data_IF_521782424438
#
_entry.id   IF_521782424438
#
_cell.length_a   1.000
_cell.length_b   1.000
_cell.length_c   1.000
_cell.angle_alpha   90.00
_cell.angle_beta   90.00
_cell.angle_gamma   90.00
#
_symmetry.space_group_name_H-M   'P 1'
#
loop_
_entity.id
_entity.type
_entity.pdbx_description
1 polymer ?
#
# COMPACT_ATOMS: atom_id res chain seq x y z
N UNK A 1 6.79 -65.79 -46.14
CA UNK A 1 7.96 -65.69 -46.13
C UNK A 1 8.53 -63.96 -45.90
N UNK A 2 8.42 -63.56 -46.62
CA UNK A 2 8.60 -61.72 -47.19
C UNK A 2 8.08 -61.00 -45.69
N UNK A 3 6.57 -61.18 -45.20
CA UNK A 3 6.31 -59.98 -44.23
C UNK A 3 7.41 -60.11 -42.96
N UNK A 4 7.85 -61.48 -42.67
CA UNK A 4 8.26 -62.09 -41.35
C UNK A 4 9.85 -61.11 -41.09
N UNK A 5 10.15 -61.05 -42.14
CA UNK A 5 11.51 -60.66 -42.33
C UNK A 5 11.67 -59.33 -42.74
N UNK A 6 10.65 -58.52 -42.75
CA UNK A 6 10.36 -56.76 -42.58
C UNK A 6 10.16 -56.43 -41.06
N UNK A 7 8.69 -57.56 -40.43
CA UNK A 7 8.41 -57.15 -39.03
C UNK A 7 9.37 -57.25 -38.14
N UNK A 8 10.67 -58.09 -38.17
CA UNK A 8 11.94 -58.23 -37.75
C UNK A 8 13.19 -56.71 -37.92
N UNK A 9 12.89 -57.02 -39.24
CA UNK A 9 14.17 -55.39 -39.25
C UNK A 9 13.47 -54.49 -38.85
N UNK A 10 12.21 -54.06 -38.91
CA UNK A 10 11.18 -52.70 -38.04
C UNK A 10 11.59 -53.19 -36.49
N UNK A 11 11.46 -54.40 -35.78
CA UNK A 11 11.39 -54.31 -34.19
C UNK A 11 12.51 -53.99 -34.05
N UNK A 12 13.87 -54.44 -34.56
CA UNK A 12 15.53 -54.63 -34.37
C UNK A 12 15.53 -52.74 -34.64
N UNK A 13 15.24 -52.30 -35.45
CA UNK A 13 15.58 -51.03 -35.74
C UNK A 13 15.02 -49.98 -34.83
N UNK A 14 14.04 -50.20 -34.26
CA UNK A 14 13.01 -49.40 -32.72
C UNK A 14 13.71 -50.20 -31.85
N UNK A 15 14.30 -51.43 -31.67
CA UNK A 15 15.33 -51.84 -29.86
C UNK A 15 16.65 -50.77 -29.96
N UNK A 16 17.40 -50.85 -31.74
CA UNK A 16 18.67 -49.79 -31.62
C UNK A 16 18.66 -48.20 -31.33
N UNK A 17 17.21 -48.06 -31.87
CA UNK A 17 17.69 -46.28 -31.54
C UNK A 17 16.93 -46.39 -30.18
N UNK A 18 16.59 -46.89 -29.26
CA UNK A 18 16.33 -46.98 -27.86
C UNK A 18 17.41 -46.72 -27.25
N UNK A 19 18.67 -47.40 -27.54
CA UNK A 19 19.77 -47.78 -26.19
C UNK A 19 20.93 -46.85 -26.53
N UNK A 20 20.88 -45.65 -27.73
CA UNK A 20 21.83 -44.83 -27.87
C UNK A 20 21.11 -43.23 -27.29
N UNK A 21 19.72 -43.33 -26.59
CA UNK A 21 19.61 -41.71 -26.02
C UNK A 21 20.14 -42.55 -24.62
N UNK A 22 21.13 -42.07 -24.17
CA UNK A 22 21.47 -41.55 -22.74
C UNK A 22 20.12 -40.52 -22.38
N UNK A 23 19.20 -40.91 -22.04
CA UNK A 23 18.44 -39.79 -20.79
C UNK A 23 18.60 -38.99 -20.33
N UNK A 24 19.12 -38.15 -20.37
CA UNK A 24 19.20 -36.34 -19.64
C UNK A 24 18.39 -36.64 -19.20
N UNK A 25 17.47 -37.14 -18.18
CA UNK A 25 16.41 -36.72 -17.48
C UNK A 25 16.03 -35.56 -17.48
N UNK A 26 15.03 -34.51 -18.16
CA UNK A 26 14.98 -33.70 -18.30
C UNK A 26 14.75 -33.14 -17.32
N UNK A 27 15.07 -32.17 -16.13
CA UNK A 27 14.93 -31.57 -15.65
C UNK A 27 13.97 -31.16 -15.57
N UNK A 28 12.32 -31.35 -14.47
CA UNK A 28 11.01 -30.94 -14.93
C UNK A 28 11.34 -29.50 -14.34
N UNK A 29 10.88 -28.22 -15.35
CA UNK A 29 10.60 -27.27 -15.20
C UNK A 29 9.91 -26.33 -14.07
N UNK A 30 10.35 -26.68 -12.60
CA UNK A 30 9.65 -25.88 -11.14
C UNK A 30 8.89 -24.66 -12.04
N UNK A 31 7.22 -25.39 -12.32
CA UNK A 31 6.52 -24.09 -12.71
C UNK A 31 6.01 -23.21 -11.18
N UNK A 32 5.19 -22.38 -11.10
CA UNK A 32 4.96 -21.26 -10.21
C UNK A 32 3.87 -22.23 -9.80
N UNK A 33 2.60 -23.10 -10.29
CA UNK A 33 1.60 -23.57 -10.25
C UNK A 33 0.72 -22.78 -9.27
N UNK A 34 0.43 -23.57 -7.74
CA UNK A 34 -0.63 -22.17 -6.80
C UNK A 34 0.02 -21.30 -6.31
N UNK A 35 1.07 -20.93 -6.38
CA UNK A 35 1.79 -19.69 -6.00
C UNK A 35 1.80 -18.47 -7.10
N UNK A 36 1.11 -19.09 -7.96
CA UNK A 36 0.79 -17.73 -9.31
C UNK A 36 0.18 -16.60 -8.59
N UNK A 37 -0.90 -17.04 -7.28
CA UNK A 37 -2.07 -15.81 -7.20
C UNK A 37 -0.79 -14.99 -6.17
N UNK A 38 -0.40 -15.49 -5.41
CA UNK A 38 0.27 -14.66 -4.28
C UNK A 38 1.65 -13.82 -5.23
N UNK A 39 2.05 -14.45 -5.98
CA UNK A 39 3.18 -13.68 -7.07
C UNK A 39 2.24 -12.68 -7.99
N UNK A 40 1.18 -12.82 -8.62
CA UNK A 40 0.23 -11.85 -9.48
C UNK A 40 0.10 -10.81 -7.80
N UNK A 41 -0.16 -11.08 -7.01
CA UNK A 41 0.10 -9.81 -6.21
C UNK A 41 0.96 -9.13 -5.39
N UNK A 42 2.30 -10.00 -5.70
CA UNK A 42 3.62 -9.27 -5.74
C UNK A 42 3.78 -8.59 -7.31
N UNK A 43 3.88 -8.82 -8.52
CA UNK A 43 3.98 -8.12 -9.20
C UNK A 43 2.89 -7.14 -9.70
N UNK A 44 1.87 -6.83 -9.36
CA UNK A 44 0.69 -5.71 -8.85
C UNK A 44 1.63 -5.14 -8.47
N UNK A 45 2.11 -5.32 -6.96
CA UNK A 45 2.51 -4.43 -6.15
C UNK A 45 4.23 -3.62 -7.04
N UNK A 46 4.66 -4.38 -7.46
CA UNK A 46 5.70 -3.70 -8.50
C UNK A 46 5.33 -2.91 -9.07
N UNK A 47 4.08 -2.89 -10.02
CA UNK A 47 3.50 -2.41 -11.35
C UNK A 47 2.89 -0.55 -10.43
N UNK A 48 2.43 -1.03 -9.43
CA UNK A 48 2.00 0.34 -7.98
C UNK A 48 3.26 1.37 -7.69
N UNK A 49 4.10 0.49 -7.38
CA UNK A 49 5.35 1.32 -6.99
C UNK A 49 6.17 1.83 -7.76
N UNK A 50 6.19 1.39 -9.06
CA UNK A 50 6.47 2.16 -10.75
C UNK A 50 5.78 3.48 -10.35
N UNK A 51 4.66 3.26 -10.88
CA UNK A 51 3.52 4.22 -10.90
C UNK A 51 3.49 4.85 -9.71
N UNK A 52 3.81 4.56 -9.02
CA UNK A 52 3.84 6.33 -7.51
C UNK A 52 4.80 6.79 -8.06
N UNK A 53 6.00 6.59 -8.92
CA UNK A 53 7.60 6.88 -8.96
C UNK A 53 7.33 7.84 -10.27
N UNK A 54 5.92 7.60 -11.05
CA UNK A 54 5.96 8.76 -12.29
C UNK A 54 6.29 9.99 -11.64
N UNK A 55 6.38 10.88 -12.99
CA UNK A 55 7.21 12.13 -12.76
C UNK A 55 6.05 13.07 -12.33
N UNK A 56 5.00 12.65 -12.74
CA UNK A 56 3.38 13.70 -12.42
C UNK A 56 3.50 13.55 -10.66
N UNK A 57 3.76 11.94 -10.40
CA UNK A 57 3.38 11.42 -8.74
C UNK A 57 4.79 12.14 -8.04
N UNK A 58 5.53 12.17 -8.45
CA UNK A 58 6.52 12.89 -8.26
C UNK A 58 6.38 14.34 -7.32
N UNK A 59 5.92 14.81 -9.13
CA UNK A 59 5.40 16.03 -8.35
C UNK A 59 5.00 16.24 -7.52
N UNK A 60 3.59 16.16 -7.66
CA UNK A 60 2.49 15.68 -6.49
C UNK A 60 2.91 15.70 -4.95
N UNK A 61 4.29 14.80 -4.84
CA UNK A 61 4.52 14.60 -3.46
C UNK A 61 5.40 15.63 -3.17
N UNK A 62 6.30 16.36 -4.02
CA UNK A 62 6.51 17.65 -3.54
C UNK A 62 5.71 18.66 -3.73
N UNK A 63 5.24 18.98 -4.24
CA UNK A 63 4.36 20.20 -4.34
C UNK A 63 3.00 20.33 -3.62
N UNK A 64 2.21 19.19 -3.31
CA UNK A 64 0.72 18.68 -2.68
C UNK A 64 0.77 17.95 -0.81
N UNK A 65 1.95 17.12 -1.45
CA UNK A 65 2.10 16.37 0.32
C UNK A 65 3.13 16.92 1.30
N UNK A 66 4.20 17.58 0.57
CA UNK A 66 4.98 18.09 1.72
C UNK A 66 4.77 19.58 2.07
N UNK A 67 4.08 20.20 1.22
CA UNK A 67 3.55 21.49 1.48
C UNK A 67 2.17 21.53 2.17
N UNK A 68 1.39 20.20 2.21
CA UNK A 68 0.69 20.45 3.43
C UNK A 68 0.91 21.07 4.77
N UNK A 69 -0.06 22.50 4.66
CA UNK A 69 -0.33 23.25 5.93
C UNK A 69 -0.28 21.99 7.24
N UNK A 70 -0.56 20.77 7.43
CA UNK A 70 -0.77 20.17 8.29
C UNK A 70 0.88 19.06 8.59
N UNK A 71 1.64 19.12 7.44
CA UNK A 71 2.54 18.45 7.32
C UNK A 71 3.66 19.38 8.03
N UNK A 72 3.49 20.42 7.46
CA UNK A 72 4.54 21.91 8.24
C UNK A 72 4.39 22.06 9.65
N UNK A 73 2.81 22.31 9.61
CA UNK A 73 2.80 22.51 11.43
C UNK A 73 3.14 21.62 12.40
N UNK A 74 2.85 20.44 11.82
CA UNK A 74 2.51 19.31 13.42
C UNK A 74 3.59 17.90 12.98
N UNK A 75 4.26 18.21 11.72
CA UNK A 75 5.44 16.68 11.56
C UNK A 75 6.69 17.58 11.71
N UNK A 76 7.16 18.15 10.43
CA UNK A 76 8.18 19.39 10.19
C UNK A 76 8.38 20.25 9.08
N UNK A 77 8.89 21.80 9.57
CA UNK A 77 9.25 22.32 8.41
C UNK A 77 10.92 22.25 8.03
N UNK A 78 11.26 20.83 7.93
CA UNK A 78 12.40 20.88 7.20
C UNK A 78 12.04 20.00 5.79
N UNK A 79 12.37 20.84 4.94
CA UNK A 79 11.62 19.75 3.47
C UNK A 79 12.76 18.47 3.35
N UNK A 80 14.00 19.18 3.40
CA UNK A 80 14.69 17.83 3.24
C UNK A 80 14.39 16.49 4.03
N UNK A 81 14.20 16.81 5.50
CA UNK A 81 13.55 15.91 6.33
C UNK A 81 12.67 14.85 6.29
N UNK A 82 11.66 16.19 5.44
CA UNK A 82 10.10 15.29 5.09
C UNK A 82 10.21 14.33 3.27
N UNK A 83 11.38 15.15 2.42
CA UNK A 83 11.64 14.37 1.35
C UNK A 83 12.74 12.53 1.60
N UNK A 84 13.21 12.50 3.04
CA UNK A 84 14.33 11.94 3.31
C UNK A 84 13.26 10.54 3.74
N UNK A 85 11.85 10.89 4.68
CA UNK A 85 11.36 9.91 5.30
C UNK A 85 9.64 9.41 3.71
N UNK A 86 9.59 10.06 3.09
CA UNK A 86 8.82 9.90 1.40
C UNK A 86 9.85 8.51 0.73
N UNK A 87 11.26 9.20 0.92
CA UNK A 87 12.51 7.97 0.26
C UNK A 87 12.35 7.16 0.94
N UNK A 88 12.38 6.94 2.47
CA UNK A 88 12.76 5.72 3.00
C UNK A 88 11.24 5.30 3.33
N UNK A 89 10.14 5.52 2.87
CA UNK A 89 9.14 4.88 2.93
C UNK A 89 9.05 3.99 1.57
N UNK A 90 9.54 4.24 0.66
CA UNK A 90 9.31 4.18 -1.07
C UNK A 90 10.49 2.62 -0.95
N UNK A 91 11.92 3.09 -0.66
CA UNK A 91 12.73 1.90 -0.20
C UNK A 91 12.42 1.11 0.52
N UNK A 92 11.44 1.33 1.79
CA UNK A 92 10.98 -0.28 2.52
C UNK A 92 10.26 -0.92 2.23
N UNK A 93 9.24 -0.38 1.15
CA UNK A 93 8.53 -0.81 -0.03
C UNK A 93 8.87 -1.55 -0.62
N UNK A 94 9.96 -1.34 -1.15
CA UNK A 94 10.70 -2.40 -2.58
C UNK A 94 11.47 -2.84 -1.88
N UNK A 95 11.98 -3.23 -0.51
CA UNK A 95 12.62 -4.19 0.44
C UNK A 95 11.82 -4.97 0.73
N UNK A 96 10.18 -4.79 1.07
CA UNK A 96 9.71 -5.88 1.60
C UNK A 96 9.35 -6.76 0.17
N UNK A 97 9.30 -6.50 -1.04
CA UNK A 97 8.60 -6.67 -2.11
C UNK A 97 10.53 -7.99 -2.57
N UNK A 98 11.02 -6.81 -2.39
CA UNK A 98 12.59 -7.53 -2.29
C UNK A 98 12.46 -9.07 -2.06
N UNK A 99 12.29 -8.91 -0.09
CA UNK A 99 13.00 -10.10 0.65
C UNK A 99 11.62 -11.22 0.00
N UNK A 100 10.27 -11.20 -0.48
CA UNK A 100 9.62 -12.12 -1.34
C UNK A 100 10.13 -12.53 -2.25
N UNK A 101 10.33 -11.70 -3.27
CA UNK A 101 11.09 -12.41 -4.47
C UNK A 101 12.45 -13.15 -3.88
N UNK A 102 13.12 -12.88 -2.96
CA UNK A 102 14.50 -13.62 -2.73
C UNK A 102 13.98 -15.01 -2.47
N UNK A 103 12.87 -15.39 -1.41
CA UNK A 103 12.36 -16.51 -0.95
C UNK A 103 11.70 -17.25 -2.98
N UNK A 104 11.53 -16.23 -2.83
CA UNK A 104 10.94 -17.08 -4.76
C UNK A 104 11.93 -17.40 -5.27
N UNK A 105 13.26 -16.86 -5.50
CA UNK A 105 14.45 -16.81 -6.35
C UNK A 105 15.11 -18.18 -6.30
N UNK A 106 15.00 -18.95 -4.45
CA UNK A 106 15.64 -20.24 -4.45
C UNK A 106 15.50 -21.39 -4.85
N UNK A 107 14.00 -21.04 -5.69
CA UNK A 107 13.52 -22.22 -6.39
C UNK A 107 13.55 -21.99 -7.69
N UNK A 108 14.44 -20.90 -8.61
CA UNK A 108 14.89 -20.72 -9.85
C UNK A 108 16.27 -21.94 -10.00
N UNK A 109 16.05 -21.97 -11.14
CA UNK A 109 17.41 -22.66 -11.96
C UNK A 109 18.42 -22.13 -12.08
N UNK A 110 18.10 -20.76 -12.20
CA UNK A 110 19.25 -20.04 -12.75
C UNK A 110 20.01 -19.35 -11.06
N UNK A 111 21.23 -19.65 -11.01
CA UNK A 111 22.12 -19.50 -10.03
C UNK A 111 22.67 -18.17 -9.79
N UNK A 112 22.56 -17.14 -10.73
CA UNK A 112 22.02 -15.43 -10.60
C UNK A 112 21.18 -15.31 -9.60
N UNK A 113 19.85 -15.13 -10.01
CA UNK A 113 19.01 -15.81 -9.49
C UNK A 113 18.68 -15.85 -8.39
N UNK A 114 18.89 -17.39 -7.44
CA UNK A 114 19.13 -17.54 -6.23
C UNK A 114 20.12 -16.91 -5.23
N UNK A 115 21.15 -16.31 -6.29
CA UNK A 115 21.80 -15.19 -5.10
C UNK A 115 21.21 -13.62 -5.24
N UNK A 116 20.31 -13.24 -6.00
CA UNK A 116 19.23 -11.98 -5.66
C UNK A 116 19.52 -11.28 -4.79
N UNK A 117 19.14 -12.02 -3.18
CA UNK A 117 19.30 -11.18 -2.33
C UNK A 117 20.62 -10.44 -1.69
N UNK A 118 22.13 -11.05 -2.20
CA UNK A 118 22.99 -10.31 -2.00
C UNK A 118 23.10 -9.50 -3.25
N UNK A 119 23.26 -10.12 -4.56
CA UNK A 119 23.14 -8.41 -5.13
C UNK A 119 22.04 -7.62 -5.32
N UNK A 120 20.81 -7.84 -4.34
CA UNK A 120 20.17 -6.56 -4.50
C UNK A 120 20.73 -5.91 -3.34
N UNK A 121 21.37 -6.27 -2.00
CA UNK A 121 21.96 -5.67 -1.08
C UNK A 121 22.77 -4.70 -1.53
N UNK A 122 23.89 -5.36 -2.75
CA UNK A 122 25.07 -4.65 -2.98
C UNK A 122 24.56 -3.50 -3.95
N UNK A 123 23.98 -3.68 -4.33
CA UNK A 123 23.23 -2.70 -5.38
C UNK A 123 22.65 -0.95 -4.79
N UNK A 124 21.90 -1.78 -3.36
CA UNK A 124 21.15 -0.97 -2.68
C UNK A 124 22.69 0.32 -1.82
N UNK A 125 23.40 -0.62 -1.81
CA UNK A 125 24.89 -0.19 -0.98
C UNK A 125 25.48 0.89 -2.04
N UNK A 126 26.00 0.14 -2.86
CA UNK A 126 26.76 0.83 -3.84
C UNK A 126 26.25 1.36 -5.31
N UNK A 127 25.37 0.98 -5.23
CA UNK A 127 24.50 2.03 -6.71
C UNK A 127 25.36 0.91 -7.98
N UNK A 128 25.72 0.19 -7.74
CA UNK A 128 26.80 -0.85 -9.52
C UNK A 128 25.97 -2.11 -9.40
N UNK A 129 25.28 -1.77 -10.71
CA UNK A 129 24.83 -2.99 -11.54
C UNK A 129 25.85 -3.80 -12.12
N UNK A 130 25.99 -5.24 -11.69
CA UNK A 130 27.11 -5.81 -12.18
C UNK A 130 26.29 -6.84 -13.34
N UNK A 131 24.90 -6.68 -13.00
CA UNK A 131 24.19 -7.71 -13.65
C UNK A 131 23.41 -6.70 -14.88
N UNK A 132 23.60 -5.79 -15.41
CA UNK A 132 22.71 -4.99 -16.16
C UNK A 132 21.11 -5.20 -16.15
N UNK A 133 20.77 -5.50 -14.94
CA UNK A 133 19.43 -6.07 -14.62
C UNK A 133 18.54 -4.42 -14.68
N UNK A 134 19.06 -3.35 -14.61
CA UNK A 134 17.94 -1.97 -14.74
C UNK A 134 18.28 -2.02 -15.74
N UNK A 135 16.99 -1.32 -15.92
CA UNK A 135 16.30 -1.17 -17.57
C UNK A 135 16.08 0.24 -18.17
N UNK A 136 16.30 0.57 -19.19
CA UNK A 136 15.58 1.73 -19.53
C UNK A 136 14.37 2.05 -19.38
N UNK A 137 13.47 3.10 -19.30
CA UNK A 137 11.70 3.68 -18.83
C UNK A 137 11.36 3.10 -20.07
N UNK A 138 11.65 2.86 -21.21
CA UNK A 138 10.48 2.32 -22.45
C UNK A 138 10.67 0.83 -22.32
N UNK A 139 11.74 0.42 -22.21
CA UNK A 139 11.74 -1.27 -21.48
C UNK A 139 11.10 -1.72 -20.42
N UNK A 140 10.90 -0.81 -18.91
CA UNK A 140 9.92 -1.21 -18.01
C UNK A 140 8.59 -0.90 -18.61
N UNK A 141 8.37 0.20 -19.08
CA UNK A 141 6.94 0.11 -19.83
C UNK A 141 6.50 -0.83 -20.64
N UNK A 142 7.11 -1.49 -21.29
CA UNK A 142 7.21 -2.69 -22.29
C UNK A 142 6.56 -3.98 -21.14
N UNK A 143 7.72 -4.32 -20.39
CA UNK A 143 7.19 -5.07 -19.26
C UNK A 143 6.17 -4.95 -18.35
N UNK A 144 5.77 -3.60 -17.88
CA UNK A 144 4.79 -3.07 -17.16
C UNK A 144 3.32 -4.25 -17.79
N UNK A 145 3.66 -3.56 -19.06
CA UNK A 145 2.52 -3.97 -20.10
C UNK A 145 2.48 -5.30 -19.91
N UNK A 146 3.52 -6.28 -20.05
CA UNK A 146 3.12 -7.96 -19.61
C UNK A 146 3.11 -8.51 -18.31
N UNK A 147 3.21 -7.85 -17.45
CA UNK A 147 3.29 -7.84 -15.88
C UNK A 147 2.19 -7.68 -15.73
N UNK A 148 1.22 -6.64 -16.32
CA UNK A 148 -0.30 -6.43 -16.18
C UNK A 148 -1.17 -7.34 -16.50
N UNK A 149 -1.09 -7.75 -17.91
CA UNK A 149 -1.76 -9.02 -18.22
C UNK A 149 -1.43 -10.14 -17.68
N UNK A 150 -0.43 -10.79 -16.97
CA UNK A 150 -0.39 -11.67 -16.61
C UNK A 150 -1.15 -11.56 -14.66
N UNK A 151 -1.25 -10.79 -14.61
CA UNK A 151 -1.71 -10.00 -13.23
C UNK A 151 -3.41 -10.41 -13.18
N UNK A 152 -3.87 -9.68 -14.55
CA UNK A 152 -5.07 -9.53 -15.05
C UNK A 152 -5.34 -11.22 -15.19
N UNK A 153 -4.68 -11.97 -15.90
CA UNK A 153 -5.25 -13.01 -16.35
C UNK A 153 -5.27 -14.35 -15.11
N UNK A 154 -4.15 -13.75 -13.72
CA UNK A 154 -4.37 -14.43 -13.34
C UNK A 154 -5.88 -14.52 -11.99
N UNK A 155 -5.52 -13.05 -11.90
CA UNK A 155 -6.60 -12.59 -11.41
C UNK A 155 -8.46 -13.23 -11.82
N UNK A 156 -8.41 -13.17 -13.05
CA UNK A 156 -9.21 -14.34 -13.71
C UNK A 156 -9.37 -15.70 -13.75
N UNK A 157 -8.19 -16.22 -13.39
CA UNK A 157 -7.84 -17.97 -12.91
C UNK A 157 -8.79 -18.55 -11.58
N UNK A 158 -8.50 -17.10 -10.83
CA UNK A 158 -8.55 -17.28 -9.39
C UNK A 158 -10.56 -17.23 -9.37
N UNK A 159 -10.80 -16.09 -9.88
CA UNK A 159 -12.41 -15.80 -9.98
C UNK A 159 -13.10 -17.26 -10.57
N UNK A 160 -12.61 -17.76 -11.95
CA UNK A 160 -12.72 -18.78 -12.03
C UNK A 160 -13.05 -20.38 -11.43
N UNK A 161 -11.73 -20.55 -10.79
CA UNK A 161 -11.48 -21.31 -10.23
C UNK A 161 -12.44 -21.75 -8.76
N UNK A 162 -12.95 -20.13 -8.19
CA UNK A 162 -14.06 -20.24 -7.00
C UNK A 162 -15.73 -20.24 -7.83
N UNK A 163 -15.79 -20.12 -9.37
CA UNK A 163 -17.10 -20.20 -9.91
C UNK A 163 -16.97 -21.83 -10.30
N UNK A 164 -16.29 -22.70 -10.70
CA UNK A 164 -15.77 -23.56 -10.35
C UNK A 164 -16.13 -24.44 -9.20
N UNK A 165 -15.39 -24.24 -8.06
CA UNK A 165 -15.87 -24.62 -6.27
C UNK A 165 -17.21 -24.39 -6.44
N UNK A 166 -18.12 -23.68 -7.31
CA UNK A 166 -19.33 -23.28 -6.51
C UNK A 166 -20.39 -23.92 -7.59
N UNK A 167 -20.32 -24.43 -8.88
CA UNK A 167 -20.91 -25.11 -9.54
C UNK A 167 -20.64 -26.87 -9.29
N UNK A 168 -19.13 -27.36 -8.62
CA UNK A 168 -19.04 -28.52 -8.17
C UNK A 168 -20.28 -28.53 -6.86
N UNK A 169 -19.96 -27.94 -5.72
CA UNK A 169 -20.75 -28.27 -4.50
C UNK A 169 -22.42 -28.23 -4.94
N UNK A 170 -22.90 -27.05 -5.83
CA UNK A 170 -23.99 -27.42 -6.27
C UNK A 170 -24.50 -28.26 -7.34
N UNK A 171 -23.71 -29.43 -7.83
CA UNK A 171 -24.35 -30.62 -7.97
C UNK A 171 -23.87 -31.53 -7.38
N UNK A 172 -22.95 -31.67 -5.85
CA UNK A 172 -23.41 -32.32 -5.05
C UNK A 172 -24.16 -32.41 -3.87
N UNK A 173 -24.63 -30.99 -3.56
CA UNK A 173 -25.78 -30.66 -3.60
C UNK A 173 -27.00 -31.46 -4.02
N UNK A 174 -27.22 -31.13 -5.09
CA UNK A 174 -28.35 -31.72 -6.19
C UNK A 174 -28.37 -33.50 -6.00
N UNK A 175 -27.23 -33.96 -5.84
CA UNK A 175 -27.58 -35.48 -5.55
C UNK A 175 -27.47 -35.81 -4.33
N UNK A 176 -27.61 -35.22 -3.40
CA UNK A 176 -27.83 -35.13 -2.15
C UNK A 176 -29.75 -35.11 -1.51
N UNK A 177 -29.79 -33.95 -1.98
CA UNK A 177 -31.38 -34.15 -1.65
C UNK A 177 -32.17 -35.15 -2.49
N UNK A 178 -33.69 -35.89 -2.10
CA UNK A 178 -33.88 -37.21 -2.33
C UNK A 178 -35.14 -36.29 -3.44
N UNK A 179 -35.45 -35.42 -3.52
CA UNK A 179 -36.67 -34.55 -4.01
C UNK A 179 -36.51 -34.84 -5.50
N UNK A 180 -37.61 -34.99 -6.35
CA UNK A 180 -37.72 -35.13 -7.69
C UNK A 180 -37.06 -34.42 -8.69
N UNK A 181 -35.36 -33.54 -8.56
CA UNK A 181 -34.61 -32.64 -9.23
C UNK A 181 -34.67 -33.30 -10.65
N UNK A 182 -35.55 -32.10 -11.47
CA UNK A 182 -35.40 -32.54 -12.71
C UNK A 182 -34.10 -32.88 -13.55
N UNK A 183 -33.96 -34.20 -14.04
CA UNK A 183 -32.95 -34.74 -14.67
C UNK A 183 -32.12 -33.40 -15.44
N UNK A 184 -33.22 -32.94 -16.64
CA UNK A 184 -32.29 -31.66 -16.65
C UNK A 184 -32.02 -30.62 -16.22
N UNK A 185 -32.11 -30.51 -14.70
CA UNK A 185 -30.86 -29.64 -14.16
C UNK A 185 -29.69 -30.41 -13.81
N UNK A 186 -29.89 -31.34 -13.79
CA UNK A 186 -28.21 -31.75 -13.42
C UNK A 186 -27.69 -32.31 -15.18
N UNK A 187 -27.99 -32.45 -15.61
CA UNK A 187 -27.52 -32.40 -17.21
C UNK A 187 -27.03 -31.13 -17.48
N UNK A 188 -27.62 -30.05 -17.38
CA UNK A 188 -27.36 -28.39 -17.27
C UNK A 188 -26.48 -28.18 -16.74
N UNK A 189 -26.40 -28.34 -15.40
CA UNK A 189 -25.19 -28.34 -14.54
C UNK A 189 -24.10 -29.26 -14.63
N UNK A 190 -23.90 -30.37 -15.44
CA UNK A 190 -22.91 -31.38 -15.95
C UNK A 190 -21.82 -30.95 -17.21
N UNK A 191 -23.00 -30.03 -17.82
CA UNK A 191 -22.50 -29.20 -19.18
C UNK A 191 -21.44 -28.21 -18.86
N UNK A 192 -22.32 -27.28 -17.88
CA UNK A 192 -21.63 -26.09 -17.11
C UNK A 192 -20.37 -26.29 -16.94
N UNK A 193 -20.41 -27.09 -15.73
CA UNK A 193 -18.97 -28.05 -15.21
C UNK A 193 -17.87 -28.19 -16.23
N UNK A 194 -18.21 -28.85 -17.30
CA UNK A 194 -17.48 -29.27 -18.30
C UNK A 194 -16.67 -28.17 -18.93
N UNK A 195 -17.61 -27.42 -19.24
CA UNK A 195 -17.61 -25.82 -19.94
C UNK A 195 -16.28 -25.51 -19.34
N UNK A 196 -16.39 -25.14 -17.61
CA UNK A 196 -15.88 -24.21 -16.27
C UNK A 196 -14.61 -24.74 -15.98
N UNK A 197 -14.07 -26.22 -16.58
CA UNK A 197 -13.25 -27.15 -16.40
C UNK A 197 -12.32 -26.74 -17.62
N UNK A 198 -12.50 -26.48 -18.87
CA UNK A 198 -11.95 -26.22 -20.05
C UNK A 198 -11.41 -24.31 -19.89
N UNK A 199 -12.44 -23.77 -19.65
CA UNK A 199 -12.14 -22.55 -19.34
C UNK A 199 -10.76 -22.41 -18.31
N UNK A 200 -10.96 -23.01 -17.06
CA UNK A 200 -9.72 -23.16 -15.92
C UNK A 200 -8.63 -23.40 -16.49
N UNK A 201 -8.73 -24.81 -17.39
CA UNK A 201 -7.29 -25.27 -18.18
C UNK A 201 -7.10 -23.88 -19.12
N UNK A 202 -7.47 -23.29 -19.55
CA UNK A 202 -7.17 -22.62 -20.14
C UNK A 202 -6.46 -21.30 -19.85
N UNK A 203 -6.83 -20.73 -18.98
CA UNK A 203 -6.27 -19.55 -18.09
C UNK A 203 -5.15 -19.81 -17.47
N UNK A 204 -5.09 -21.51 -16.96
CA UNK A 204 -3.82 -21.88 -16.40
C UNK A 204 -2.95 -21.91 -17.81
N UNK A 205 -2.94 -22.07 -18.83
CA UNK A 205 -1.74 -22.11 -19.62
C UNK A 205 -1.29 -21.04 -19.72
N UNK A 206 -2.34 -19.44 -19.97
CA UNK A 206 -2.14 -18.28 -20.03
C UNK A 206 -1.59 -17.25 -19.17
N UNK A 207 -2.06 -17.61 -17.64
CA UNK A 207 -1.80 -17.26 -16.25
C UNK A 207 -0.06 -17.18 -15.96
N UNK A 208 -0.09 -17.29 -14.95
CA UNK A 208 1.32 -17.21 -14.31
C UNK A 208 1.87 -18.86 -13.32
N UNK A 209 0.46 -19.47 -13.43
CA UNK A 209 0.31 -20.72 -13.23
C UNK A 209 1.51 -21.68 -13.85
N UNK A 210 1.69 -21.65 -15.24
CA UNK A 210 2.22 -22.16 -15.86
C UNK A 210 3.83 -22.09 -16.45
N UNK A 211 4.18 -20.86 -15.92
CA UNK A 211 4.77 -20.18 -16.01
C UNK A 211 6.60 -20.58 -15.27
N UNK A 212 7.43 -20.61 -15.85
CA UNK A 212 8.79 -20.92 -14.80
C UNK A 212 9.19 -20.15 -13.47
N UNK A 213 9.76 -20.52 -12.15
CA UNK A 213 10.12 -19.20 -11.40
C UNK A 213 11.57 -18.64 -12.50
N UNK A 214 12.14 -19.10 -13.36
CA UNK A 214 13.14 -18.39 -13.53
C UNK A 214 12.58 -17.25 -14.21
N UNK A 215 11.51 -17.06 -15.45
CA UNK A 215 10.74 -16.06 -16.24
C UNK A 215 10.21 -15.15 -15.11
N UNK A 216 9.53 -15.88 -14.10
CA UNK A 216 8.75 -15.01 -13.15
C UNK A 216 10.09 -13.76 -12.56
N UNK A 217 10.86 -14.45 -11.68
CA UNK A 217 11.85 -13.66 -10.73
C UNK A 217 12.50 -13.35 -11.72
N UNK A 218 13.17 -13.38 -12.58
CA UNK A 218 14.14 -12.66 -13.83
C UNK A 218 12.72 -11.13 -14.54
N UNK A 219 11.89 -11.25 -13.83
CA UNK A 219 11.02 -10.05 -14.62
C UNK A 219 11.00 -9.36 -13.32
N UNK A 220 10.70 -9.78 -12.11
CA UNK A 220 10.44 -9.41 -11.09
C UNK A 220 11.54 -8.76 -10.73
N UNK A 221 12.77 -9.11 -10.33
CA UNK A 221 14.09 -8.62 -9.85
C UNK A 221 14.85 -7.60 -11.00
N UNK A 222 14.03 -7.19 -11.99
CA UNK A 222 14.73 -6.29 -12.99
C UNK A 222 13.89 -4.97 -12.79
N UNK A 223 12.43 -5.24 -12.24
CA UNK A 223 11.67 -4.57 -12.08
C UNK A 223 12.35 -3.89 -10.65
N UNK A 224 12.34 -4.61 -9.87
CA UNK A 224 12.88 -3.89 -8.67
C UNK A 224 14.41 -3.54 -8.56
N UNK A 225 15.18 -3.64 -9.30
CA UNK A 225 16.74 -2.94 -9.41
C UNK A 225 15.99 -1.40 -10.27
N UNK A 226 15.03 -1.85 -11.49
CA UNK A 226 14.68 -0.31 -11.69
C UNK A 226 13.62 0.90 -10.97
N UNK A 227 13.01 0.12 -10.25
CA UNK A 227 12.68 0.81 -9.30
C UNK A 227 13.20 1.36 -8.20
N UNK A 228 14.37 1.01 -7.41
CA UNK A 228 15.17 1.00 -6.93
C UNK A 228 16.44 2.62 -7.54
N UNK A 229 16.50 1.78 -8.49
CA UNK A 229 17.45 3.07 -9.62
C UNK A 229 16.43 4.08 -9.74
N UNK A 230 15.22 4.22 -9.65
CA UNK A 230 14.38 5.44 -9.76
C UNK A 230 14.10 5.96 -8.40
N UNK A 231 14.11 5.45 -7.60
CA UNK A 231 14.07 6.36 -6.06
C UNK A 231 14.96 6.95 -5.92
N UNK A 232 16.72 6.05 -6.30
CA UNK A 232 17.94 6.94 -5.81
C UNK A 232 17.97 8.45 -6.47
N UNK A 233 17.21 8.04 -8.29
CA UNK A 233 17.09 9.01 -8.86
C UNK A 233 16.39 10.50 -8.51
N UNK A 234 15.23 10.06 -8.39
CA UNK A 234 14.12 10.65 -7.86
C UNK A 234 14.24 11.47 -6.58
N UNK A 235 14.79 10.86 -5.47
CA UNK A 235 15.10 11.54 -4.08
C UNK A 235 16.85 12.10 -4.51
N UNK A 236 17.17 12.19 -5.24
CA UNK A 236 18.61 12.67 -4.89
C UNK A 236 19.75 11.60 -4.44
N UNK A 237 19.67 10.52 -3.91
CA UNK A 237 20.60 10.14 -2.76
C UNK A 237 21.85 9.60 -4.02
N UNK A 238 22.15 9.39 -4.95
CA UNK A 238 22.98 8.75 -5.63
C UNK A 238 23.20 10.05 -7.17
N UNK A 239 24.84 10.56 -6.77
CA UNK A 239 25.32 11.64 -7.77
C UNK A 239 25.96 10.66 -9.10
N UNK A 240 26.32 9.34 -8.68
CA UNK A 240 27.23 8.55 -10.07
C UNK A 240 26.51 7.75 -11.07
N UNK A 241 24.90 8.45 -11.13
CA UNK A 241 24.64 7.53 -12.55
C UNK A 241 23.97 8.62 -13.35
N UNK A 242 24.54 10.01 -13.54
CA UNK A 242 25.49 10.85 -14.56
C UNK A 242 25.94 10.99 -15.22
N UNK A 243 26.08 10.33 -16.78
CA UNK A 243 27.02 10.83 -17.82
C UNK A 243 26.90 12.36 -17.70
N UNK A 244 28.34 12.31 -17.35
CA UNK A 244 28.90 14.15 -16.89
C UNK A 244 28.94 14.61 -18.06
N UNK A 245 28.12 15.66 -18.31
CA UNK A 245 28.69 15.80 -19.79
C UNK A 245 28.64 17.98 -19.46
N UNK A 246 30.02 17.87 -19.04
CA UNK A 246 30.84 19.44 -18.90
C UNK A 246 29.69 20.79 -18.24
N UNK A 247 29.86 20.63 -17.14
CA UNK A 247 30.52 22.60 -17.02
C UNK A 247 31.39 22.52 -15.84
N UNK A 248 32.91 23.06 -15.93
CA UNK A 248 33.84 23.41 -15.20
C UNK A 248 33.07 24.93 -14.34
N UNK A 249 33.15 24.17 -13.35
CA UNK A 249 33.94 25.20 -12.09
C UNK A 249 34.27 25.01 -10.55
N UNK A 250 35.45 24.40 -10.18
CA UNK A 250 35.67 23.89 -8.75
C UNK A 250 36.10 25.20 -7.72
N UNK A 251 35.21 25.27 -6.52
CA UNK A 251 35.18 25.96 -5.76
C UNK A 251 35.61 24.80 -4.49
N UNK A 252 36.05 24.86 -3.99
CA UNK A 252 36.61 24.18 -3.11
C UNK A 252 36.20 24.12 -1.72
N UNK A 253 35.27 23.66 -0.64
CA UNK A 253 35.12 23.96 0.87
C UNK A 253 35.45 22.54 1.16
N UNK A 254 36.59 21.98 2.47
CA UNK A 254 36.01 20.83 2.60
C UNK A 254 35.20 20.65 3.69
N UNK A 255 34.24 20.11 3.60
CA UNK A 255 32.87 20.00 4.32
C UNK A 255 33.54 18.96 5.47
N UNK A 256 33.83 19.06 6.94
CA UNK A 256 33.96 17.64 7.78
C UNK A 256 33.73 16.48 7.75
N UNK A 257 33.99 15.48 7.39
CA UNK A 257 33.64 13.81 7.03
C UNK A 257 33.15 13.57 9.25
N UNK A 258 31.97 13.52 8.88
CA UNK A 258 31.51 13.00 9.99
C UNK A 258 31.23 11.16 9.77
N UNK A 259 31.54 10.99 11.10
CA UNK A 259 31.66 9.39 11.36
C UNK A 259 30.59 8.14 11.15
N UNK A 260 29.95 8.73 9.94
CA UNK A 260 28.45 7.68 10.19
C UNK A 260 28.86 6.59 8.91
N UNK A 261 29.93 6.68 8.09
CA UNK A 261 30.04 6.11 6.89
C UNK A 261 30.03 4.39 7.09
N UNK A 262 29.14 4.01 7.92
CA UNK A 262 29.10 2.59 7.78
C UNK A 262 27.69 1.93 8.11
N UNK A 263 26.52 2.68 7.73
CA UNK A 263 25.18 2.48 7.81
C UNK A 263 24.61 2.18 6.57
N UNK A 264 24.47 0.66 6.41
CA UNK A 264 23.63 0.55 4.88
C UNK A 264 22.80 1.07 4.48
N UNK A 265 22.48 1.49 3.15
CA UNK A 265 21.50 2.14 2.42
C UNK A 265 19.69 1.98 3.00
N UNK A 266 19.54 0.79 3.36
CA UNK A 266 18.31 0.54 3.50
C UNK A 266 18.34 0.39 5.53
N UNK A 267 19.58 0.55 6.37
CA UNK A 267 19.36 0.51 7.34
C UNK A 267 19.09 2.20 7.98
N UNK A 268 20.05 3.16 7.03
CA UNK A 268 19.44 4.26 6.72
C UNK A 268 18.36 4.52 7.07
N UNK A 269 17.50 4.16 6.16
CA UNK A 269 16.15 4.51 5.75
C UNK A 269 15.49 4.18 6.78
N UNK A 270 15.48 2.96 7.56
CA UNK A 270 14.96 2.43 8.36
C UNK A 270 14.40 2.92 9.74
N UNK A 271 16.26 3.72 10.08
CA UNK A 271 16.44 4.62 11.08
C UNK A 271 15.18 5.75 10.97
N UNK A 272 15.37 6.61 10.12
CA UNK A 272 14.59 7.23 9.65
C UNK A 272 12.85 7.34 9.51
N UNK A 273 12.73 5.78 9.60
CA UNK A 273 10.96 5.57 10.00
C UNK A 273 10.88 5.39 10.98
N UNK A 274 11.75 5.30 11.85
CA UNK A 274 11.34 5.13 13.73
C UNK A 274 11.02 6.43 13.61
N UNK A 275 9.49 6.74 14.46
CA UNK A 275 9.02 8.02 14.92
C UNK A 275 10.30 8.61 16.19
N UNK A 276 10.32 9.65 16.50
CA UNK A 276 10.47 10.05 17.64
C UNK A 276 9.65 9.70 19.21
N UNK A 277 10.03 9.66 19.95
CA UNK A 277 9.47 9.68 21.32
C UNK A 277 8.50 10.83 21.37
N UNK A 278 8.17 12.00 21.02
CA UNK A 278 8.24 13.34 20.68
C UNK A 278 6.17 13.04 20.25
N UNK A 279 6.44 11.95 19.12
CA UNK A 279 5.53 11.96 18.14
C UNK A 279 4.19 10.50 18.27
N UNK A 280 3.36 10.82 17.89
CA UNK A 280 2.01 9.97 18.25
C UNK A 280 2.56 8.76 17.75
N UNK A 281 2.78 8.60 16.71
CA UNK A 281 3.22 6.90 16.21
C UNK A 281 4.17 6.40 17.18
N UNK A 282 4.60 7.04 17.75
CA UNK A 282 6.10 6.15 18.91
C UNK A 282 5.06 6.30 20.36
N UNK A 283 4.08 6.75 20.54
CA UNK A 283 2.77 6.53 21.43
C UNK A 283 1.80 5.87 20.88
N UNK A 284 2.10 5.37 20.20
CA UNK A 284 0.54 4.58 19.18
C UNK A 284 -0.59 5.49 19.64
N UNK A 285 -0.41 6.41 19.86
CA UNK A 285 -1.93 7.43 19.48
C UNK A 285 -2.23 7.94 18.54
N UNK A 286 -1.83 7.72 17.15
CA UNK A 286 -2.09 8.27 15.75
C UNK A 286 -3.58 7.61 15.40
N UNK A 287 -3.77 6.50 15.58
CA UNK A 287 -5.36 6.16 14.88
C UNK A 287 -6.67 6.21 15.88
N UNK A 288 -5.62 6.45 17.03
CA UNK A 288 -6.65 7.12 18.61
C UNK A 288 -7.38 8.52 18.01
N UNK A 289 -6.07 9.12 17.49
CA UNK A 289 -6.47 10.47 17.24
C UNK A 289 -6.94 10.54 16.19
N UNK A 290 -6.74 9.94 14.94
CA UNK A 290 -7.50 10.29 13.77
C UNK A 290 -8.60 9.90 14.07
N UNK A 291 -9.31 8.96 14.71
CA UNK A 291 -10.81 8.36 14.61
C UNK A 291 -11.85 10.24 15.65
N UNK A 292 -10.71 10.48 16.89
CA UNK A 292 -11.43 11.71 17.45
C UNK A 292 -11.63 12.70 16.19
N UNK A 293 -10.41 13.25 15.95
CA UNK A 293 -10.39 13.81 14.98
C UNK A 293 -11.60 13.83 13.96
N UNK A 294 -11.89 12.53 13.42
CA UNK A 294 -13.06 12.61 12.04
C UNK A 294 -14.06 13.12 13.17
N UNK A 295 -14.42 12.58 13.89
CA UNK A 295 -15.61 12.70 15.13
C UNK A 295 -16.04 14.10 15.31
N UNK A 296 -14.84 14.61 15.61
CA UNK A 296 -14.84 16.49 15.80
C UNK A 296 -15.58 17.32 14.88
N UNK A 297 -14.61 16.69 13.52
CA UNK A 297 -15.40 17.13 12.21
C UNK A 297 -16.66 16.81 12.25
N UNK A 298 -17.12 15.72 12.20
CA UNK A 298 -18.50 15.75 11.84
C UNK A 298 -19.33 16.52 12.97
N UNK A 299 -19.12 16.46 13.92
CA UNK A 299 -19.58 17.14 15.29
C UNK A 299 -19.58 19.07 14.88
N UNK A 300 -18.41 19.31 14.51
CA UNK A 300 -18.86 20.53 14.01
C UNK A 300 -19.21 21.07 12.69
N UNK A 301 -19.53 20.10 11.81
CA UNK A 301 -20.20 20.07 10.42
C UNK A 301 -21.73 20.16 10.80
N UNK A 302 -22.04 19.34 11.71
CA UNK A 302 -23.37 19.58 12.13
C UNK A 302 -23.65 19.57 13.40
N UNK A 303 -23.67 20.68 14.19
CA UNK A 303 -24.26 21.15 15.79
C UNK A 303 -24.74 20.52 16.27
N UNK A 304 -26.17 20.79 15.37
CA UNK A 304 -27.42 20.54 15.65
C UNK A 304 -27.71 18.95 15.89
N UNK A 305 -27.11 18.22 15.32
CA UNK A 305 -27.26 16.50 15.22
C UNK A 305 -26.48 16.07 16.41
N UNK A 306 -25.80 16.87 17.72
CA UNK A 306 -25.10 16.37 18.39
C UNK A 306 -25.78 15.88 19.70
N UNK A 307 -26.84 14.86 19.68
CA UNK A 307 -27.28 14.92 21.13
C UNK A 307 -26.17 14.62 22.25
N UNK A 308 -26.63 14.35 23.63
CA UNK A 308 -25.74 14.44 24.83
C UNK A 308 -24.95 13.33 24.55
N UNK A 309 -25.41 11.79 24.42
CA UNK A 309 -24.98 11.00 24.22
C UNK A 309 -23.59 10.63 23.34
N UNK A 310 -23.69 11.83 22.13
CA UNK A 310 -22.46 11.78 20.86
C UNK A 310 -21.59 12.34 21.78
N UNK A 311 -21.68 13.74 23.06
CA UNK A 311 -21.05 14.17 23.41
C UNK A 311 -20.34 13.56 25.03
N UNK A 312 -21.03 12.78 25.20
CA UNK A 312 -20.37 11.42 26.31
C UNK A 312 -19.43 10.69 25.87
N UNK A 313 -19.54 10.10 24.92
CA UNK A 313 -18.82 8.94 24.04
C UNK A 313 -17.39 9.77 23.28
N UNK A 314 -17.96 11.40 22.79
CA UNK A 314 -16.54 11.90 22.98
C UNK A 314 -15.55 11.88 23.99
N UNK A 315 -16.00 12.45 25.18
CA UNK A 315 -15.07 12.98 26.15
C UNK A 315 -14.88 11.64 26.65
N UNK A 316 -15.67 10.38 26.45
CA UNK A 316 -14.98 9.00 27.40
C UNK A 316 -13.84 8.81 26.50
N UNK A 317 -13.74 9.44 24.97
CA UNK A 317 -12.93 9.08 24.58
C UNK A 317 -11.66 9.47 24.67
N UNK A 318 -11.66 10.75 25.10
CA UNK A 318 -10.27 11.41 25.43
C UNK A 318 -9.41 11.14 26.46
N UNK A 319 -8.11 11.17 25.71
CA UNK A 319 -6.57 11.06 26.57
C UNK A 319 -7.31 12.06 28.12
N UNK A 320 -6.24 11.03 28.81
CA UNK A 320 -6.08 12.00 30.49
C UNK A 320 -5.37 13.62 30.24
N UNK A 321 -4.24 13.33 29.00
CA UNK A 321 -4.24 14.97 28.42
C UNK A 321 -5.06 15.42 28.29
N UNK A 322 -5.68 14.60 27.21
CA UNK A 322 -6.36 16.04 26.34
C UNK A 322 -7.37 16.49 27.36
N UNK A 323 -8.11 15.76 28.23
CA UNK A 323 -9.05 16.09 29.38
C UNK A 323 -8.44 17.40 30.23
N UNK A 324 -7.24 17.14 30.53
CA UNK A 324 -6.64 17.89 31.77
C UNK A 324 -6.69 19.38 31.07
N UNK A 325 -5.78 19.26 29.92
CA UNK A 325 -5.62 20.57 29.24
C UNK A 325 -7.15 21.32 28.61
N UNK A 326 -8.00 20.73 28.37
CA UNK A 326 -9.27 21.13 28.32
C UNK A 326 -10.20 21.66 29.86
N UNK A 327 -9.96 21.15 30.57
CA UNK A 327 -10.41 21.56 32.09
C UNK A 327 -9.62 23.08 31.96
N UNK A 328 -8.52 22.83 32.01
CA UNK A 328 -7.47 23.93 32.06
C UNK A 328 -8.08 25.19 31.82
N UNK A 329 -8.38 24.91 30.08
CA UNK A 329 -8.75 25.65 29.13
C UNK A 329 -10.15 26.01 29.70
N UNK A 330 -11.17 25.79 29.68
CA UNK A 330 -12.47 25.71 30.34
C UNK A 330 -12.37 26.50 31.98
N UNK A 331 -11.38 27.01 32.73
CA UNK A 331 -11.72 27.28 33.85
C UNK A 331 -11.72 28.70 33.71
N UNK A 332 -12.34 29.37 34.04
CA UNK A 332 -13.02 30.65 34.10
C UNK A 332 -13.70 31.53 32.83
N UNK A 333 -14.40 29.95 31.92
CA UNK A 333 -14.97 30.75 30.58
C UNK A 333 -16.86 30.99 31.42
N UNK A 334 -17.12 31.91 31.70
CA UNK A 334 -18.12 32.10 32.30
C UNK A 334 -19.66 31.24 31.35
N UNK A 335 -20.93 31.25 32.41
CA UNK A 335 -21.86 29.86 32.24
C UNK A 335 -22.54 30.40 30.92
N UNK A 336 -23.07 31.64 30.31
CA UNK A 336 -23.49 32.13 29.13
C UNK A 336 -22.53 32.00 27.62
N UNK A 337 -22.99 31.97 26.70
CA UNK A 337 -22.73 31.93 25.63
C UNK A 337 -23.94 32.06 24.64
N UNK A 338 -24.03 33.72 24.81
CA UNK A 338 -24.94 34.31 23.88
C UNK A 338 -24.02 35.50 23.28
N UNK A 339 -23.03 35.81 23.16
CA UNK A 339 -22.43 36.43 22.04
C UNK A 339 -22.00 35.54 20.27
N UNK A 340 -23.22 36.09 19.43
CA UNK A 340 -22.89 35.43 18.02
C UNK A 340 -21.96 36.36 17.18
N UNK A 341 -20.93 36.96 18.06
CA UNK A 341 -20.03 37.55 16.73
C UNK A 341 -18.92 36.42 17.07
N UNK A 342 -18.73 36.11 18.61
CA UNK A 342 -17.77 35.36 19.09
C UNK A 342 -17.90 33.57 18.56
N UNK A 343 -19.32 33.09 18.76
CA UNK A 343 -19.66 31.89 18.13
C UNK A 343 -19.55 31.86 16.71
N UNK A 344 -19.47 33.01 15.14
CA UNK A 344 -19.02 33.41 14.25
C UNK A 344 -17.66 33.19 14.29
N UNK A 345 -16.49 33.66 15.27
CA UNK A 345 -15.29 33.93 15.12
C UNK A 345 -15.16 31.91 15.30
N UNK A 346 -15.31 31.82 16.09
CA UNK A 346 -15.21 30.22 16.68
C UNK A 346 -15.23 29.12 15.64
N UNK A 347 -16.37 29.31 14.80
CA UNK A 347 -16.70 28.25 13.77
C UNK A 347 -15.95 28.97 12.85
N UNK A 348 -15.10 30.07 12.68
CA UNK A 348 -13.87 30.18 11.44
C UNK A 348 -12.83 30.17 12.20
N UNK A 349 -12.51 29.54 12.90
CA UNK A 349 -10.97 29.29 13.65
C UNK A 349 -11.57 27.55 13.36
N UNK A 350 -11.99 26.73 13.89
CA UNK A 350 -12.67 25.36 14.05
C UNK A 350 -12.29 24.73 12.50
N UNK A 351 -12.79 25.78 11.40
CA UNK A 351 -12.93 25.45 10.36
C UNK A 351 -11.26 25.86 9.65
N UNK A 352 -10.91 26.42 10.32
CA UNK A 352 -9.24 26.09 9.49
C UNK A 352 -8.12 25.52 10.25
N UNK A 353 -8.57 25.44 11.94
CA UNK A 353 -7.98 24.24 12.60
C UNK A 353 -7.98 22.96 11.51
N UNK A 354 -9.91 22.30 10.95
CA UNK A 354 -9.70 21.02 11.01
C UNK A 354 -9.61 21.31 9.23
N UNK A 355 -9.42 22.56 8.52
CA UNK A 355 -8.79 22.57 7.38
C UNK A 355 -7.34 21.36 7.21
N UNK A 356 -6.69 22.34 8.00
CA UNK A 356 -4.81 21.62 7.91
C UNK A 356 -5.04 19.63 8.95
N UNK A 357 -6.01 19.65 9.35
CA UNK A 357 -5.41 18.91 10.50
C UNK A 357 -6.28 17.65 10.04
N UNK A 358 -7.80 17.77 9.91
CA UNK A 358 -8.62 16.97 8.95
C UNK A 358 -7.99 15.85 7.75
N UNK A 359 -7.52 16.02 7.08
CA UNK A 359 -6.86 15.64 6.07
C UNK A 359 -5.87 14.40 6.20
N UNK A 360 -5.54 14.83 7.74
CA UNK A 360 -4.07 13.91 7.81
C UNK A 360 -4.71 12.53 8.76
N UNK A 361 -5.54 13.27 9.34
CA UNK A 361 -6.67 11.71 10.24
C UNK A 361 -6.89 11.27 8.92
N UNK A 362 -7.87 11.82 8.12
CA UNK A 362 -8.23 10.56 6.87
C UNK A 362 -7.28 9.83 6.87
N UNK A 363 -5.96 10.67 6.03
CA UNK A 363 -5.16 10.07 5.48
C UNK A 363 -4.59 8.82 6.70
N UNK A 364 -4.35 9.09 7.26
CA UNK A 364 -3.95 7.57 8.53
C UNK A 364 -4.81 6.32 8.53
N UNK A 365 -6.27 6.83 8.25
CA UNK A 365 -7.32 5.54 8.26
C UNK A 365 -7.05 5.21 6.64
N UNK A 366 -7.06 5.83 6.15
CA UNK A 366 -6.87 5.48 4.44
C UNK A 366 -5.40 4.16 4.51
N UNK A 367 -4.47 4.87 5.37
CA UNK A 367 -2.74 4.59 4.98
C UNK A 367 -2.79 3.20 5.93
N UNK A 368 -3.86 3.44 6.80
CA UNK A 368 -4.35 1.81 7.93
C UNK A 368 -4.68 0.55 7.27
N UNK A 369 -5.96 0.93 6.42
CA UNK A 369 -6.94 -0.05 5.46
C UNK A 369 -6.25 -0.27 5.02
N UNK A 370 -5.26 -0.24 3.96
CA UNK A 370 -4.61 -0.25 2.65
C UNK A 370 -3.68 -1.54 3.39
N UNK A 371 -2.75 -1.42 4.35
CA UNK A 371 -1.78 -2.36 5.04
C UNK A 371 -2.49 -3.19 5.87
N UNK A 372 -4.14 -3.16 5.82
CA UNK A 372 -4.79 -4.34 6.68
C UNK A 372 -4.19 -5.68 5.81
N UNK A 373 -4.37 -7.02 7.25
CA UNK A 373 -4.32 -8.04 6.30
C UNK A 373 -5.36 -8.54 5.25
N UNK A 374 -6.00 -8.22 5.49
CA UNK A 374 -7.54 -8.28 4.28
C UNK A 374 -7.64 -8.02 2.95
N UNK A 375 -6.49 -6.55 2.92
CA UNK A 375 -6.17 -5.89 1.98
C UNK A 375 -5.03 -6.32 0.98
N UNK A 376 -3.66 -6.87 1.80
CA UNK A 376 -2.77 -7.10 1.13
C UNK A 376 -2.67 -7.59 0.35
N UNK A 377 -3.79 -8.47 -0.20
CA UNK A 377 -4.13 -8.94 -1.63
C UNK A 377 -4.59 -8.69 -2.65
N UNK A 378 -4.80 -7.16 -2.33
CA UNK A 378 -5.78 -6.30 -3.72
C UNK A 378 -4.78 -5.02 -3.53
N UNK A 379 -4.48 -4.40 -4.63
CA UNK A 379 -4.25 -3.20 -4.92
C UNK A 379 -3.87 -2.33 -4.31
N UNK A 380 -3.18 -1.42 -3.64
CA UNK A 380 -3.30 -0.45 -3.22
C UNK A 380 -3.73 1.02 -4.05
N UNK A 381 -4.96 1.22 -3.19
CA UNK A 381 -5.76 1.96 -4.34
C UNK A 381 -5.27 3.35 -4.02
N UNK A 382 -4.14 3.76 -3.27
CA UNK A 382 -4.01 5.32 -2.53
C UNK A 382 -2.54 5.40 -2.91
N UNK A 383 -2.16 6.35 -3.12
CA UNK A 383 -0.94 7.05 -3.17
C UNK A 383 -0.60 7.89 -1.62
N UNK A 384 -0.90 7.56 -0.57
CA UNK A 384 -0.97 8.42 1.20
C UNK A 384 0.25 8.11 1.44
N UNK A 385 1.37 8.80 1.56
CA UNK A 385 2.67 8.49 2.34
C UNK A 385 2.34 8.82 3.57
N UNK A 386 3.20 7.91 4.88
CA UNK A 386 3.16 7.94 6.08
C UNK A 386 3.51 9.70 6.43
N UNK A 387 4.68 9.92 6.13
CA UNK A 387 4.52 11.73 6.35
C UNK A 387 3.72 12.27 6.19
N UNK A 388 2.04 12.41 5.44
CA UNK A 388 0.81 12.95 5.50
C UNK A 388 0.09 12.40 6.28
N UNK A 389 0.10 11.53 7.39
CA UNK A 389 -0.53 10.87 8.08
C UNK A 389 -0.26 11.46 9.60
N UNK A 390 -0.68 11.42 10.64
CA UNK A 390 -0.94 11.49 12.13
C UNK A 390 1.01 10.67 12.85
N UNK A 391 1.18 9.85 11.59
CA UNK A 391 2.00 8.70 12.57
C UNK A 391 3.30 10.24 12.92
N UNK A 392 3.74 10.89 11.94
CA UNK A 392 5.27 11.68 12.56
C UNK A 392 4.53 12.88 13.26
N UNK A 393 3.69 12.84 13.59
CA UNK A 393 2.92 14.45 14.35
C UNK A 393 3.31 14.59 15.72
N UNK A 394 3.92 15.45 15.96
CA UNK A 394 4.12 16.02 17.70
C UNK A 394 3.21 15.69 18.37
N UNK A 395 2.74 15.26 19.11
CA UNK A 395 1.96 14.69 20.21
C UNK A 395 1.36 15.95 20.76
N UNK A 396 2.38 17.35 21.23
CA UNK A 396 1.80 17.91 22.07
C UNK A 396 0.80 19.10 21.48
N UNK A 397 1.68 19.16 19.93
CA UNK A 397 1.03 19.92 18.99
C UNK A 397 -0.20 19.92 18.40
N UNK A 398 -0.38 18.17 18.35
CA UNK A 398 -1.38 17.79 17.95
C UNK A 398 -2.94 17.96 18.67
N UNK A 399 -2.61 17.59 20.24
CA UNK A 399 -3.02 17.95 22.03
C UNK A 399 -3.42 19.09 21.45
N UNK A 400 -2.45 20.07 21.74
CA UNK A 400 -3.15 21.61 21.28
C UNK A 400 -4.14 22.07 20.58
N UNK A 401 -3.82 21.43 19.33
CA UNK A 401 -4.98 21.80 18.26
C UNK A 401 -6.31 21.33 18.64
N UNK A 402 -6.04 19.54 18.70
CA UNK A 402 -7.47 18.74 19.53
C UNK A 402 -7.76 19.51 20.44
N UNK A 403 -7.19 20.29 21.84
CA UNK A 403 -7.86 21.21 22.80
C UNK A 403 -8.18 22.09 22.33
N UNK A 404 -8.24 23.05 21.28
CA UNK A 404 -8.76 24.34 20.61
C UNK A 404 -10.07 23.68 20.02
N UNK A 405 -10.21 22.79 19.65
CA UNK A 405 -11.13 22.09 18.46
C UNK A 405 -12.34 21.64 19.76
N UNK A 406 -12.13 21.43 20.81
CA UNK A 406 -12.92 20.92 21.84
C UNK A 406 -13.38 22.33 22.91
N UNK A 407 -12.68 23.34 23.30
CA UNK A 407 -13.05 24.69 23.56
C UNK A 407 -14.14 25.57 22.82
N UNK A 408 -13.66 25.31 21.23
CA UNK A 408 -14.65 25.86 20.28
C UNK A 408 -16.11 25.24 20.53
N UNK A 409 -15.43 24.06 20.22
CA UNK A 409 -16.90 22.93 19.72
C UNK A 409 -18.05 22.57 21.38
N UNK A 410 -17.76 23.20 22.42
CA UNK A 410 -17.60 23.44 23.77
C UNK A 410 -18.59 25.08 23.78
N UNK A 411 -18.10 25.89 23.31
CA UNK A 411 -18.61 27.22 23.32
C UNK A 411 -19.92 27.54 22.15
N UNK A 412 -19.62 26.51 20.29
CA UNK A 412 -20.54 26.50 19.72
C UNK A 412 -21.89 26.13 20.28
N UNK A 413 -21.56 24.80 20.92
CA UNK A 413 -22.98 24.23 21.37
C UNK A 413 -23.80 24.81 22.51
N UNK A 414 -22.86 25.28 23.39
CA UNK A 414 -23.73 26.55 24.36
C UNK A 414 -24.18 27.33 23.86
N UNK A 415 -23.80 28.10 22.74
CA UNK A 415 -24.72 29.15 21.75
C UNK A 415 -25.79 28.31 21.49
N UNK A 416 -25.72 27.68 20.73
CA UNK A 416 -26.81 27.38 19.92
C UNK A 416 -28.35 27.04 20.67
N UNK A 417 -27.66 25.74 21.82
CA UNK A 417 -28.61 25.44 23.07
C UNK A 417 -29.39 27.05 23.34
N UNK A 418 -28.72 28.02 24.13
CA UNK A 418 -29.16 29.38 24.32
C UNK A 418 -30.17 30.30 23.13
N UNK A 419 -29.66 29.64 22.30
CA UNK A 419 -30.39 30.26 21.25
C UNK A 419 -31.69 29.62 20.64
N UNK A 420 -31.71 28.85 20.87
CA UNK A 420 -32.78 27.39 20.67
C UNK A 420 -33.42 27.50 21.82
N UNK A 421 -33.50 27.84 23.08
CA UNK A 421 -34.09 28.02 23.94
C UNK A 421 -34.67 29.62 24.45
N UNK A 422 -33.84 30.29 23.71
CA UNK A 422 -34.80 31.82 23.45
C UNK A 422 -35.48 31.62 22.63
N UNK A 423 -35.76 31.11 21.15
CA UNK A 423 -37.03 31.12 20.16
C UNK A 423 -38.17 30.17 20.93
N UNK A 424 -37.99 29.46 21.35
CA UNK A 424 -38.84 28.54 22.17
C UNK A 424 -39.41 29.23 23.23
N UNK A 425 -39.41 30.00 23.78
CA UNK A 425 -39.44 31.60 24.97
C UNK A 425 -40.40 32.01 23.94
N UNK A 426 -39.50 32.88 22.70
CA UNK A 426 -40.25 33.73 21.97
C UNK A 426 -41.66 33.67 21.32
N UNK A 427 -41.86 32.24 20.84
CA UNK A 427 -43.03 31.91 20.52
C UNK A 427 -44.16 31.20 21.47
N UNK A 428 -43.75 30.46 22.61
CA UNK A 428 -44.68 30.53 23.92
C UNK A 428 -44.89 31.91 24.18
N UNK A 429 -44.49 32.92 24.30
CA UNK A 429 -44.77 34.33 24.69
C UNK A 429 -45.89 35.26 23.49
N UNK A 430 -46.17 34.79 22.38
CA UNK A 430 -47.14 35.64 21.33
C UNK A 430 -48.41 34.25 20.99
N UNK A 431 -48.36 33.16 21.92
CA UNK A 431 -49.95 32.30 22.28
C UNK A 431 -50.33 32.79 23.61
#
# INVERSE_FOLDING_TARGET
>A
MALETWLIKVKKSISNSLDTARISVPKHKSTVGVLSFETAGLLSKLLHLWNSLSDNTVIRVRDESISLEGVRKIVSNDESFLLGLACAEMAENVRVVAKHVSRLSKRCQDSNLQCFDRWFDEFANSGHDSHGWVMSPKEMEAKNKKMDRYVTITATLYKEMEELSTIENNLRKCFQCKEAIKEQKIIDLQQRLFWQRQEVKYLKERSLWNRSFDMVVSMAVRSIFTILARIKLVFGICPSLLPRSLSASATVHPTEENKDSTLGFFDSNSKLLKPPPSTLGAAALALHYSNLIIIMEKMIKSPQLVGVDARDDLYSMLPNSIRSSLRSRLKGVGFSASDEVLAGEWRTALGRILGWLSPLAHNMIKWQSERSFEQQNLLPRTNVLLLQTLFFANKDKTEAAITELLVGLNYIWRFEREMTAKALFDFNSFT
#
